data_IF_227520353597
#
_entry.id   IF_227520353597
#
_cell.length_a   1.000
_cell.length_b   1.000
_cell.length_c   1.000
_cell.angle_alpha   90.00
_cell.angle_beta   90.00
_cell.angle_gamma   90.00
#
_symmetry.space_group_name_H-M   'P 1'
#
loop_
_entity.id
_entity.type
_entity.pdbx_description
1 polymer ?
#
# COMPACT_ATOMS: atom_id res chain seq x y z
N UNK A 1 19.99 -1.06 5.16
CA UNK A 1 19.20 -1.52 4.13
C UNK A 1 18.43 -2.66 4.24
N UNK A 2 19.25 -3.90 4.77
CA UNK A 2 17.93 -5.08 5.45
C UNK A 2 17.35 -4.50 6.71
N UNK A 3 17.48 -3.96 7.82
CA UNK A 3 16.67 -3.83 8.60
C UNK A 3 15.29 -2.76 8.02
N UNK A 4 15.99 -1.64 7.20
CA UNK A 4 14.66 -1.48 6.69
C UNK A 4 14.07 -1.94 5.73
N UNK A 5 14.38 -2.96 5.37
CA UNK A 5 13.44 -3.72 4.74
C UNK A 5 12.61 -5.27 5.40
N UNK A 6 13.29 -5.51 6.54
CA UNK A 6 12.57 -6.68 7.71
C UNK A 6 11.69 -5.77 8.23
N UNK A 7 11.79 -4.34 8.41
CA UNK A 7 10.76 -3.42 9.20
C UNK A 7 9.58 -2.95 8.61
N UNK A 8 10.00 -2.75 7.16
CA UNK A 8 8.84 -2.70 6.07
C UNK A 8 7.65 -3.33 5.67
N UNK A 9 8.42 -4.86 5.59
CA UNK A 9 7.40 -6.16 5.72
C UNK A 9 6.81 -6.15 7.25
N UNK A 10 7.43 -6.32 8.73
CA UNK A 10 6.58 -6.14 9.61
C UNK A 10 5.88 -5.06 9.62
N UNK A 11 6.23 -3.63 8.82
CA UNK A 11 4.66 -2.42 8.97
C UNK A 11 3.84 -2.72 8.29
N UNK A 12 3.68 -3.66 7.31
CA UNK A 12 2.97 -4.19 6.21
C UNK A 12 1.91 -5.09 6.62
N UNK A 13 2.30 -5.92 7.55
CA UNK A 13 1.88 -7.41 8.31
C UNK A 13 1.00 -6.65 9.01
N UNK A 14 1.53 -5.93 10.18
CA UNK A 14 0.46 -5.06 11.09
C UNK A 14 -0.78 -4.60 10.13
N UNK A 15 -0.64 -4.03 9.38
CA UNK A 15 -1.71 -3.11 8.68
C UNK A 15 -2.29 -4.16 8.03
N UNK A 16 -1.58 -5.60 7.67
CA UNK A 16 -3.10 -6.75 7.37
C UNK A 16 -3.59 -6.73 8.54
N UNK A 17 -3.21 -7.17 9.80
CA UNK A 17 -3.71 -7.56 11.15
C UNK A 17 -4.98 -6.35 11.03
N UNK A 18 -4.94 -4.98 11.24
CA UNK A 18 -5.71 -4.15 11.58
C UNK A 18 -6.29 -3.84 11.08
N UNK A 19 -6.39 -4.07 9.12
CA UNK A 19 -7.20 -3.81 7.99
C UNK A 19 -8.26 -5.24 8.08
N UNK A 20 -7.92 -6.51 8.70
CA UNK A 20 -8.72 -7.69 9.06
C UNK A 20 -9.42 -7.76 9.92
N UNK A 21 -9.64 -6.47 10.41
CA UNK A 21 -10.63 -6.40 11.92
C UNK A 21 -11.55 -5.27 11.31
N UNK A 22 -12.81 -5.70 12.10
CA UNK A 22 -14.36 -4.74 11.43
C UNK A 22 -14.15 -3.07 11.57
N UNK A 23 -14.12 -2.60 10.98
CA UNK A 23 -14.12 -0.91 10.97
C UNK A 23 -13.18 0.18 10.74
N UNK A 24 -13.17 0.77 9.53
CA UNK A 24 -12.00 1.67 9.12
C UNK A 24 -11.73 3.00 10.55
N UNK A 25 -12.26 2.91 11.13
CA UNK A 25 -12.19 3.77 12.77
C UNK A 25 -12.66 3.13 14.04
N UNK A 26 -11.62 3.41 14.90
CA UNK A 26 -11.83 2.51 16.52
C UNK A 26 -12.05 3.66 17.56
N UNK A 27 -12.41 3.44 18.09
CA UNK A 27 -12.00 4.44 19.48
C UNK A 27 -11.59 3.65 20.74
N UNK A 28 -10.42 3.43 20.45
CA UNK A 28 -9.88 2.93 21.80
C UNK A 28 -8.05 3.23 22.22
N UNK A 29 -8.45 3.40 23.88
CA UNK A 29 -7.13 4.36 24.07
C UNK A 29 -5.78 3.58 23.54
N UNK A 30 -4.93 4.14 23.41
CA UNK A 30 -2.94 3.89 23.24
C UNK A 30 -2.57 2.96 24.17
N UNK A 31 -3.08 2.96 25.41
CA UNK A 31 -2.17 2.13 26.18
C UNK A 31 -3.17 0.92 26.10
N UNK A 32 -4.11 0.56 25.48
CA UNK A 32 -4.84 -1.06 25.42
C UNK A 32 -4.50 -1.82 24.13
N UNK A 33 -3.49 -0.80 23.50
CA UNK A 33 -3.81 -1.54 21.74
C UNK A 33 -2.04 -1.61 21.35
N UNK A 34 -1.47 -2.50 22.11
CA UNK A 34 -0.29 -3.55 21.60
C UNK A 34 -0.17 -3.15 19.81
N UNK A 35 -0.72 -3.30 19.15
CA UNK A 35 -0.90 -3.04 17.50
C UNK A 35 -0.34 -1.55 17.13
N UNK A 36 -1.11 -0.50 17.94
CA UNK A 36 -0.89 0.87 17.84
C UNK A 36 0.43 1.25 18.02
N UNK A 37 0.91 0.97 19.39
CA UNK A 37 2.14 0.76 20.00
C UNK A 37 3.53 0.49 18.84
N UNK A 38 3.37 -0.95 18.61
CA UNK A 38 4.24 -1.44 17.72
C UNK A 38 4.34 -0.31 16.28
N UNK A 39 2.87 -0.35 16.01
CA UNK A 39 3.33 0.40 14.50
C UNK A 39 3.66 1.96 15.07
N UNK A 40 3.58 2.80 16.20
CA UNK A 40 4.28 3.86 16.06
C UNK A 40 5.65 3.85 16.22
N UNK A 41 6.43 3.00 16.83
CA UNK A 41 7.60 2.26 17.18
C UNK A 41 8.52 2.40 15.49
N UNK A 42 7.90 1.52 14.78
CA UNK A 42 7.70 1.31 13.49
C UNK A 42 8.03 2.85 12.69
N UNK A 43 6.82 3.45 12.89
CA UNK A 43 6.91 4.97 11.75
C UNK A 43 7.83 5.59 12.63
N UNK A 44 8.22 5.99 13.92
CA UNK A 44 9.50 6.58 14.31
C UNK A 44 10.98 6.58 14.33
N UNK A 45 11.01 4.89 13.48
CA UNK A 45 11.95 4.33 12.57
C UNK A 45 12.04 4.89 11.43
N UNK A 46 11.31 5.14 10.64
CA UNK A 46 10.59 5.00 9.49
C UNK A 46 11.17 6.87 9.46
N UNK A 47 10.38 8.13 10.10
CA UNK A 47 10.90 9.23 10.30
C UNK A 47 12.18 9.62 10.30
N UNK A 48 13.25 8.94 10.94
CA UNK A 48 14.56 9.08 11.68
C UNK A 48 14.91 8.29 9.90
N UNK A 49 14.63 7.79 9.89
CA UNK A 49 15.10 7.22 8.18
C UNK A 49 14.94 8.24 6.90
N UNK A 50 13.88 8.78 7.19
CA UNK A 50 13.30 9.77 6.10
C UNK A 50 14.34 10.86 6.29
N UNK A 51 14.43 11.39 7.52
CA UNK A 51 15.30 12.80 7.83
C UNK A 51 16.67 12.37 7.45
N UNK A 52 17.47 11.22 7.66
CA UNK A 52 18.55 10.70 7.03
C UNK A 52 19.07 10.59 5.42
N UNK A 53 17.98 10.59 5.19
CA UNK A 53 17.73 10.15 3.30
C UNK A 53 17.68 12.04 3.07
N UNK A 54 17.03 12.58 3.61
CA UNK A 54 16.55 14.39 3.24
C UNK A 54 17.91 14.63 2.98
N UNK A 55 18.72 14.70 4.49
CA UNK A 55 19.79 15.25 4.59
C UNK A 55 21.49 14.82 3.46
N UNK A 56 20.83 13.67 3.38
CA UNK A 56 22.01 13.25 2.07
C UNK A 56 21.56 13.57 1.05
N UNK A 57 20.22 14.04 0.46
CA UNK A 57 19.99 14.05 -0.85
C UNK A 57 20.31 15.55 -1.07
N UNK A 58 21.42 15.73 -2.54
CA UNK A 58 21.56 16.72 -3.41
C UNK A 58 20.53 17.46 -3.29
N UNK A 59 20.12 17.56 -3.86
CA UNK A 59 18.17 18.30 -4.26
C UNK A 59 17.32 17.76 -3.84
N UNK A 60 17.02 18.92 -2.59
CA UNK A 60 16.20 18.39 -1.83
C UNK A 60 14.56 18.43 -2.27
N UNK A 61 14.43 19.28 -3.47
CA UNK A 61 12.91 19.12 -4.05
C UNK A 61 12.92 17.99 -4.36
N UNK A 62 13.79 17.38 -5.21
CA UNK A 62 13.65 16.31 -6.30
C UNK A 62 13.21 14.80 -5.29
N UNK A 63 14.07 15.26 -4.07
CA UNK A 63 13.86 14.17 -2.76
C UNK A 63 12.34 14.58 -1.92
N UNK A 64 11.59 15.39 -2.46
CA UNK A 64 9.98 15.33 -1.95
C UNK A 64 9.51 15.07 -2.33
N UNK A 65 10.08 15.11 -3.85
CA UNK A 65 8.66 14.87 -5.21
C UNK A 65 9.19 13.01 -5.52
N UNK A 66 10.11 12.62 -4.67
CA UNK A 66 10.04 10.57 -4.68
C UNK A 66 8.99 9.67 -4.27
N UNK A 67 8.63 8.86 -4.87
CA UNK A 67 7.18 8.49 -4.78
C UNK A 67 7.65 7.59 -3.37
N UNK A 68 8.78 6.85 -2.73
CA UNK A 68 8.84 6.84 -1.70
C UNK A 68 8.71 7.71 -0.03
N UNK A 69 9.04 9.32 -0.58
CA UNK A 69 9.01 10.08 0.06
C UNK A 69 6.93 10.33 0.70
N UNK A 70 6.71 10.39 -1.14
CA UNK A 70 5.16 10.42 -0.80
C UNK A 70 4.54 9.42 0.32
N UNK A 71 4.89 8.47 -0.30
CA UNK A 71 4.65 7.00 1.33
C UNK A 71 4.71 7.83 2.42
N UNK A 72 6.12 7.93 2.84
CA UNK A 72 6.30 8.42 4.31
C UNK A 72 5.08 9.63 4.51
N UNK A 73 5.18 10.14 3.41
CA UNK A 73 4.08 11.48 4.08
C UNK A 73 2.97 10.75 4.54
N UNK A 74 2.66 10.18 4.06
CA UNK A 74 0.50 9.56 4.02
C UNK A 74 0.78 8.78 5.35
N UNK A 75 1.85 7.55 5.34
CA UNK A 75 1.66 6.95 6.42
C UNK A 75 2.45 7.62 7.84
N UNK A 76 3.53 8.06 8.15
CA UNK A 76 3.81 8.63 9.29
C UNK A 76 3.06 9.84 10.59
N UNK A 77 3.05 10.96 9.54
CA UNK A 77 1.46 11.93 10.56
C UNK A 77 0.31 11.43 10.88
N UNK A 78 -0.56 10.60 10.11
CA UNK A 78 -1.43 10.16 10.72
C UNK A 78 -1.35 9.31 11.97
N UNK A 79 -0.21 8.03 12.15
CA UNK A 79 -0.32 7.56 13.15
C UNK A 79 0.16 8.39 14.21
N UNK A 80 0.58 9.67 13.98
CA UNK A 80 1.16 10.53 15.88
C UNK A 80 0.03 11.27 15.84
N UNK A 81 -0.90 11.78 14.81
CA UNK A 81 -2.43 12.03 14.81
C UNK A 81 -3.21 11.34 15.66
N UNK A 82 -3.29 9.99 15.28
CA UNK A 82 -3.46 8.95 15.49
C UNK A 82 -3.92 8.49 17.51
N UNK A 83 -2.43 8.89 17.81
CA UNK A 83 -2.18 8.96 19.51
C UNK A 83 -2.83 10.49 20.06
N UNK A 84 -2.31 11.43 19.58
CA UNK A 84 -3.23 12.50 19.71
C UNK A 84 -4.42 12.75 20.17
N UNK A 85 -5.34 12.21 18.84
CA UNK A 85 -7.08 11.81 19.03
C UNK A 85 -7.36 11.11 20.19
N UNK A 86 -6.12 9.90 20.87
CA UNK A 86 -6.88 8.12 21.24
C UNK A 86 -7.28 8.24 20.28
N UNK A 87 -7.54 8.23 19.19
CA UNK A 87 -8.15 7.12 18.05
C UNK A 87 -7.30 6.41 17.29
N UNK A 88 -7.63 5.06 16.41
CA UNK A 88 -6.83 4.21 15.30
C UNK A 88 -7.96 4.57 14.09
N UNK A 89 -7.21 5.13 13.23
CA UNK A 89 -7.84 5.13 12.10
C UNK A 89 -6.53 4.61 10.85
N UNK A 90 -7.55 3.82 9.95
CA UNK A 90 -7.01 2.77 9.60
C UNK A 90 -6.20 3.90 8.14
N UNK A 91 -7.65 4.37 7.86
CA UNK A 91 -6.69 5.38 6.60
C UNK A 91 -5.73 5.30 5.24
N UNK A 92 -4.76 5.86 5.04
CA UNK A 92 -4.00 5.62 3.86
C UNK A 92 -2.86 4.79 4.33
N UNK A 93 -2.96 4.08 5.42
CA UNK A 93 -1.60 2.53 5.95
C UNK A 93 -1.73 2.00 4.66
N UNK A 94 -2.54 1.60 3.78
CA UNK A 94 -2.82 0.65 2.37
C UNK A 94 -1.33 1.32 1.98
N UNK A 95 -1.10 2.06 1.67
CA UNK A 95 0.12 2.75 0.34
C UNK A 95 1.72 2.13 1.26
N UNK A 96 1.39 1.37 2.11
CA UNK A 96 3.04 0.94 3.05
C UNK A 96 2.94 -0.59 2.16
N UNK A 97 1.89 -0.84 1.15
CA UNK A 97 2.21 -2.08 0.04
C UNK A 97 3.15 -1.64 -1.27
N UNK A 98 2.93 -0.40 -1.07
CA UNK A 98 4.21 0.31 -2.71
C UNK A 98 5.39 0.41 -1.82
N UNK A 99 5.83 -0.16 -0.80
CA UNK A 99 7.35 -0.30 -0.15
C UNK A 99 7.87 -1.60 -1.08
N UNK A 100 6.90 -2.06 -1.44
CA UNK A 100 7.52 -3.83 -1.77
C UNK A 100 8.05 -3.44 -3.17
N UNK A 101 7.71 -2.16 -3.97
CA UNK A 101 8.53 -1.89 -4.98
C UNK A 101 9.81 -2.15 -5.03
N UNK A 102 10.50 -1.81 -3.61
CA UNK A 102 12.02 -1.88 -3.35
C UNK A 102 13.11 -2.94 -3.30
N UNK A 103 11.90 -3.89 -2.96
CA UNK A 103 12.29 -5.47 -2.73
C UNK A 103 13.62 -6.03 -3.77
N UNK A 104 13.18 -5.89 -5.26
CA UNK A 104 14.20 -6.20 -5.79
C UNK A 104 15.65 -5.34 -5.64
N UNK A 105 15.47 -4.44 -5.73
CA UNK A 105 16.70 -3.53 -5.52
C UNK A 105 17.75 -4.18 -4.25
N UNK A 106 17.11 -4.52 -3.24
CA UNK A 106 17.81 -4.71 -1.82
C UNK A 106 17.78 -5.83 -1.99
N UNK A 107 17.44 -7.40 -3.03
CA UNK A 107 17.79 -8.67 -3.38
C UNK A 107 18.99 -8.19 -4.24
N UNK A 108 19.38 -7.70 -5.09
CA UNK A 108 20.40 -6.84 -5.83
C UNK A 108 21.62 -6.87 -5.15
N UNK A 109 21.11 -5.88 -3.90
CA UNK A 109 22.17 -5.74 -2.82
C UNK A 109 22.63 -6.67 -2.26
N UNK A 110 21.64 -7.78 -1.53
CA UNK A 110 22.17 -8.78 -1.00
C UNK A 110 23.13 -10.05 -1.56
N UNK A 111 22.57 -9.75 -3.16
CA UNK A 111 23.74 -10.68 -3.70
C UNK A 111 22.59 -12.03 -3.81
N UNK A 112 21.63 -11.84 -3.97
CA UNK A 112 20.29 -13.27 -4.39
C UNK A 112 20.15 -12.81 -5.33
N UNK A 113 19.55 -12.17 -6.04
CA UNK A 113 19.74 -11.65 -7.70
C UNK A 113 20.70 -11.16 -8.83
N UNK A 114 21.37 -12.63 -9.14
CA UNK A 114 22.47 -12.54 -9.84
C UNK A 114 22.41 -12.00 -11.44
N UNK A 115 21.34 -13.12 -11.92
CA UNK A 115 21.10 -12.69 -13.62
C UNK A 115 19.90 -11.51 -13.51
N UNK A 116 20.13 -10.64 -14.91
CA UNK A 116 19.40 -9.52 -15.53
C UNK A 116 18.18 -9.56 -15.88
N UNK A 117 17.71 -11.11 -16.18
CA UNK A 117 16.31 -11.81 -16.00
C UNK A 117 15.45 -11.44 -15.20
N UNK A 118 16.38 -12.69 -13.83
CA UNK A 118 15.53 -12.39 -12.51
C UNK A 118 15.29 -11.61 -12.09
N UNK A 119 16.59 -10.53 -12.32
CA UNK A 119 15.83 -8.73 -11.60
C UNK A 119 15.11 -8.07 -12.12
N UNK A 120 14.70 -8.43 -13.62
CA UNK A 120 13.51 -7.50 -14.16
C UNK A 120 12.10 -8.38 -13.66
N UNK A 121 12.32 -9.73 -13.87
CA UNK A 121 11.46 -10.45 -13.27
C UNK A 121 10.34 -10.41 -11.90
N UNK A 122 11.82 -9.78 -10.79
CA UNK A 122 11.53 -9.68 -9.30
C UNK A 122 10.92 -8.66 -9.42
N UNK A 123 11.58 -7.61 -10.45
CA UNK A 123 10.95 -5.94 -10.22
C UNK A 123 9.41 -5.73 -11.21
N UNK A 124 9.28 -6.45 -11.73
CA UNK A 124 7.78 -6.77 -12.62
C UNK A 124 6.85 -7.34 -11.11
N UNK A 125 7.33 -8.69 -11.09
CA UNK A 125 6.25 -9.25 -9.97
C UNK A 125 6.26 -8.34 -8.81
N UNK A 126 7.24 -7.59 -8.08
CA UNK A 126 7.34 -6.45 -6.84
C UNK A 126 5.95 -5.25 -7.32
N UNK A 127 6.68 -4.71 -8.87
CA UNK A 127 5.38 -3.71 -8.82
C UNK A 127 4.15 -4.23 -9.10
N UNK A 128 3.48 -5.46 -9.65
CA UNK A 128 2.59 -5.75 -9.73
C UNK A 128 1.57 -5.99 -8.28
N UNK A 129 2.39 -7.01 -7.17
CA UNK A 129 2.33 -6.94 -6.36
C UNK A 129 1.38 -5.83 -5.36
N UNK A 130 2.94 -5.07 -5.75
CA UNK A 130 2.14 -3.52 -4.28
C UNK A 130 1.43 -2.91 -5.46
N UNK A 131 1.43 -2.19 -6.04
CA UNK A 131 -0.24 -1.98 -7.01
C UNK A 131 -1.17 -2.37 -6.85
N UNK A 132 -1.33 -3.47 -6.79
CA UNK A 132 -2.33 -4.24 -6.66
C UNK A 132 -2.71 -4.40 -5.20
N UNK A 133 -2.06 -4.82 -4.05
CA UNK A 133 -2.19 -4.62 -2.82
C UNK A 133 -2.66 -3.29 -2.25
N UNK A 134 -2.29 -2.29 -2.81
CA UNK A 134 -2.80 -0.42 -2.92
C UNK A 134 -3.64 -0.24 -3.34
N UNK A 135 -4.28 -0.69 -4.46
CA UNK A 135 -5.79 -0.92 -4.95
C UNK A 135 -6.61 -1.57 -4.56
N UNK A 136 -6.24 -2.51 -3.30
CA UNK A 136 -7.05 -3.01 -2.68
C UNK A 136 -7.71 -2.39 -1.85
N UNK A 137 -6.78 -2.02 -0.80
CA UNK A 137 -6.36 -0.46 0.04
C UNK A 137 -7.49 0.58 -0.21
N UNK A 138 -7.20 0.84 -1.32
CA UNK A 138 -7.96 1.81 -1.59
C UNK A 138 -9.57 1.75 -1.93
N UNK A 139 -9.94 0.85 -2.68
CA UNK A 139 -11.67 0.34 -2.69
C UNK A 139 -11.90 -0.14 -1.12
N UNK A 140 -10.99 -0.52 -0.28
CA UNK A 140 -11.45 -1.28 1.05
C UNK A 140 -11.88 0.65 1.58
N UNK A 141 -10.84 1.29 1.91
CA UNK A 141 -10.83 2.64 2.72
C UNK A 141 -12.71 3.39 1.32
N UNK A 142 -12.38 3.44 0.21
CA UNK A 142 -13.65 3.96 -0.54
C UNK A 142 -15.06 3.53 0.12
N UNK A 143 -15.35 1.75 -0.14
CA UNK A 143 -16.18 1.08 0.42
C UNK A 143 -16.98 1.11 1.63
N UNK A 144 -15.57 1.41 2.79
CA UNK A 144 -16.10 1.04 4.01
C UNK A 144 -16.25 2.65 4.37
N UNK A 145 -15.88 3.91 3.65
CA UNK A 145 -15.87 5.14 4.39
C UNK A 145 -17.28 5.29 3.67
N UNK A 146 -17.84 5.20 2.52
CA UNK A 146 -19.08 5.60 1.85
C UNK A 146 -18.80 6.74 1.15
N UNK A 147 -19.88 7.37 0.31
CA UNK A 147 -20.05 8.18 -0.79
C UNK A 147 -19.75 9.74 -0.41
N UNK A 148 -18.88 10.71 -1.13
CA UNK A 148 -18.72 11.81 -0.60
C UNK A 148 -19.93 12.91 -0.67
N UNK A 149 -19.25 13.67 0.30
CA UNK A 149 -20.27 14.94 0.88
C UNK A 149 -21.07 14.89 2.04
N UNK A 150 -21.98 13.53 2.09
CA UNK A 150 -22.76 13.07 3.07
C UNK A 150 -22.32 11.44 3.85
N UNK A 151 -21.12 11.24 3.27
CA UNK A 151 -20.93 9.52 3.77
C UNK A 151 -21.71 8.96 4.07
N UNK A 152 -22.47 8.33 3.17
CA UNK A 152 -23.77 7.85 2.84
C UNK A 152 -23.62 6.74 2.26
N UNK A 153 -24.20 5.12 2.74
CA UNK A 153 -23.82 4.38 2.01
C UNK A 153 -22.82 3.06 2.06
N UNK A 154 -22.06 3.37 3.51
CA UNK A 154 -20.94 2.49 3.84
C UNK A 154 -21.21 1.21 3.12
N UNK A 155 -20.45 0.27 2.82
CA UNK A 155 -20.70 -0.96 2.40
C UNK A 155 -19.54 -1.88 3.16
N UNK A 156 -19.53 -2.41 4.16
CA UNK A 156 -18.31 -2.86 5.05
C UNK A 156 -17.99 -4.28 4.08
N UNK A 157 -16.59 -4.22 4.14
CA UNK A 157 -16.19 -5.24 3.27
C UNK A 157 -14.33 -5.33 3.58
N UNK A 158 -14.13 -6.84 4.14
CA UNK A 158 -13.07 -6.96 4.52
C UNK A 158 -12.12 -6.42 3.49
N UNK A 159 -10.68 -6.28 4.24
CA UNK A 159 -9.52 -5.73 3.34
C UNK A 159 -8.98 -7.24 2.43
N UNK A 160 -9.18 -8.69 2.61
CA UNK A 160 -9.22 -9.74 1.85
C UNK A 160 -9.68 -9.84 0.79
N UNK A 161 -11.29 -9.75 1.21
CA UNK A 161 -12.60 -9.34 -0.14
C UNK A 161 -12.22 -8.55 -0.91
N UNK A 162 -11.55 -6.99 -0.57
CA UNK A 162 -11.13 -6.55 -1.71
C UNK A 162 -9.92 -6.92 -2.72
N UNK A 163 -8.97 -7.71 -2.08
CA UNK A 163 -7.65 -8.06 -2.52
C UNK A 163 -8.76 -9.17 -3.67
N UNK A 164 -9.32 -10.37 -3.36
CA UNK A 164 -9.97 -11.35 -4.04
C UNK A 164 -10.95 -10.69 -4.99
N UNK A 165 -11.58 -9.28 -5.09
CA UNK A 165 -12.36 -8.71 -5.79
C UNK A 165 -11.52 -8.22 -7.46
N UNK A 166 -10.65 -7.61 -6.88
CA UNK A 166 -9.10 -7.13 -7.30
C UNK A 166 -8.64 -8.27 -8.41
N UNK A 167 -8.67 -9.43 -7.89
CA UNK A 167 -8.25 -10.73 -8.90
C UNK A 167 -8.96 -11.38 -10.08
N UNK A 168 -10.16 -11.32 -9.32
CA UNK A 168 -11.43 -11.39 -10.68
C UNK A 168 -11.43 -10.60 -11.43
N UNK A 169 -11.54 -9.67 -10.94
CA UNK A 169 -11.70 -8.29 -12.28
C UNK A 169 -10.58 -8.23 -12.72
N UNK A 170 -9.67 -8.09 -12.45
CA UNK A 170 -8.00 -7.70 -13.42
C UNK A 170 -8.06 -9.34 -14.23
N UNK A 171 -8.45 -10.28 -14.18
CA UNK A 171 -8.31 -11.38 -14.64
C UNK A 171 -9.58 -11.47 -15.58
N UNK A 172 -10.34 -10.44 -15.76
CA UNK A 172 -11.76 -10.26 -16.39
C UNK A 172 -12.42 -11.19 -15.83
N UNK A 173 -12.22 -12.17 -15.18
CA UNK A 173 -13.23 -13.33 -14.43
C UNK A 173 -14.72 -12.69 -14.29
N UNK A 174 -14.82 -11.85 -13.01
CA UNK A 174 -15.72 -11.14 -13.12
C UNK A 174 -16.86 -11.94 -12.77
N UNK A 175 -17.35 -12.37 -11.29
CA UNK A 175 -17.90 -13.75 -10.85
C UNK A 175 -19.50 -12.85 -10.59
N UNK A 176 -19.15 -11.37 -10.13
CA UNK A 176 -20.32 -10.81 -9.49
C UNK A 176 -21.01 -10.89 -8.18
N UNK A 177 -19.97 -11.67 -7.77
CA UNK A 177 -20.74 -12.30 -5.96
C UNK A 177 -19.89 -11.02 -5.36
N UNK A 178 -19.25 -9.95 -5.57
CA UNK A 178 -18.18 -8.52 -4.86
C UNK A 178 -18.18 -8.02 -5.91
N UNK A 179 -18.87 -6.36 -5.70
CA UNK A 179 -18.80 -5.39 -6.49
C UNK A 179 -18.24 -3.98 -5.40
N UNK A 180 -17.81 -3.11 -6.02
CA UNK A 180 -17.86 -1.71 -5.75
C UNK A 180 -19.57 -0.99 -5.78
N UNK A 181 -19.95 -0.80 -4.38
CA UNK A 181 -21.12 -0.07 -4.36
C UNK A 181 -21.33 1.39 -4.22
N UNK A 182 -20.03 1.91 -4.07
CA UNK A 182 -20.07 3.74 -3.83
C UNK A 182 -19.41 3.76 -5.15
N UNK A 183 -19.92 5.52 -5.52
CA UNK A 183 -19.60 6.32 -6.49
C UNK A 183 -17.99 6.12 -6.94
N UNK A 184 -17.14 6.56 -5.80
CA UNK A 184 -15.87 6.59 -5.67
C UNK A 184 -15.20 5.10 -5.92
N UNK A 185 -15.35 4.37 -5.27
CA UNK A 185 -15.05 2.93 -5.59
C UNK A 185 -15.59 2.57 -7.22
N UNK A 186 -16.66 2.72 -7.75
CA UNK A 186 -17.11 2.54 -9.49
C UNK A 186 -16.18 3.75 -9.74
N UNK A 187 -15.85 4.74 -9.62
CA UNK A 187 -14.90 5.70 -10.45
C UNK A 187 -13.57 4.91 -10.38
N UNK A 188 -12.79 4.82 -9.57
CA UNK A 188 -11.79 4.39 -9.11
C UNK A 188 -11.43 3.16 -9.91
N UNK A 189 -12.20 1.88 -9.65
CA UNK A 189 -12.16 0.86 -10.30
C UNK A 189 -11.77 0.97 -11.73
N UNK A 190 -12.53 1.51 -12.55
CA UNK A 190 -12.77 2.23 -13.84
C UNK A 190 -11.39 3.11 -14.82
N UNK A 191 -10.82 3.83 -13.66
CA UNK A 191 -9.64 4.32 -14.02
C UNK A 191 -8.50 3.53 -13.21
N UNK A 192 -8.66 2.12 -12.46
CA UNK A 192 -7.63 1.26 -12.19
C UNK A 192 -7.37 0.51 -13.41
N UNK A 193 -8.71 -0.45 -13.94
CA UNK A 193 -9.04 -1.01 -15.21
C UNK A 193 -8.01 -0.75 -16.34
N UNK A 194 -8.30 0.74 -16.68
CA UNK A 194 -7.72 1.53 -17.86
C UNK A 194 -6.21 1.47 -17.84
N UNK A 195 -5.84 1.80 -16.79
CA UNK A 195 -4.24 2.26 -16.58
C UNK A 195 -3.51 0.95 -15.80
N UNK A 196 -4.27 -0.01 -15.61
CA UNK A 196 -3.65 -1.22 -14.94
C UNK A 196 -3.57 -2.10 -16.04
N UNK A 197 -4.60 -2.48 -17.07
CA UNK A 197 -4.57 -3.82 -18.15
C UNK A 197 -3.16 -2.80 -18.72
N UNK A 198 -3.00 -1.51 -19.05
CA UNK A 198 -1.93 -1.11 -20.23
C UNK A 198 -1.01 -1.23 -20.02
N UNK A 199 -0.53 -0.82 -18.44
CA UNK A 199 0.55 -0.93 -17.92
C UNK A 199 1.19 -2.65 -17.97
N UNK A 200 0.39 -3.24 -17.93
CA UNK A 200 0.80 -4.73 -17.09
C UNK A 200 0.97 -5.30 -18.42
N UNK A 201 0.18 -5.52 -19.83
CA UNK A 201 0.57 -5.69 -20.35
C UNK A 201 1.84 -4.96 -21.53
N UNK A 202 1.89 -3.73 -21.52
CA UNK A 202 3.41 -3.25 -22.29
C UNK A 202 4.69 -4.13 -21.23
N UNK A 203 4.48 -4.00 -19.90
CA UNK A 203 5.97 -4.53 -18.95
C UNK A 203 5.96 -6.12 -19.30
N UNK A 204 5.10 -6.96 -19.56
CA UNK A 204 4.80 -8.65 -19.80
C UNK A 204 5.81 -8.22 -21.55
N UNK A 205 4.97 -7.92 -22.64
CA UNK A 205 5.18 -7.74 -23.45
C UNK A 205 6.97 -7.25 -23.53
N UNK A 206 7.51 -6.56 -22.92
CA UNK A 206 8.98 -6.16 -22.69
C UNK A 206 9.66 -7.35 -22.28
N UNK A 207 9.13 -8.37 -21.66
CA UNK A 207 9.47 -9.17 -20.82
C UNK A 207 9.69 -10.43 -21.89
N UNK A 208 9.06 -10.74 -22.72
CA UNK A 208 9.11 -11.66 -23.74
C UNK A 208 9.74 -11.68 -25.14
N UNK A 209 9.74 -10.11 -25.34
CA UNK A 209 10.73 -9.81 -26.69
C UNK A 209 12.42 -9.89 -26.24
N UNK A 210 12.33 -9.85 -25.02
CA UNK A 210 13.81 -10.03 -24.44
C UNK A 210 14.50 -11.32 -24.24
N UNK A 211 13.83 -12.41 -24.67
CA UNK A 211 14.21 -14.32 -24.44
C UNK A 211 14.52 -14.66 -26.09
#
# INVERSE_FOLDING_TARGET
>A
VVLVFILSIASLVIYFIDASNDGVERCQEWSNNITQQIDLAFNIFFMVYFFIRFIAASDKLWFMLEMYSFVDYFTIPPSFVSIYLDRTWIGLRFLRALRLMTVPDILQYLNILKTSSSIRLAQLVSIFISVWLTAAGIIHLLENSGDPLEFRNPHPLPYWTCVYFLIVTMSTVGYGDVYCQTILGRTFLVFFLLVGLVQFHEKIHNLEEMQ
#
